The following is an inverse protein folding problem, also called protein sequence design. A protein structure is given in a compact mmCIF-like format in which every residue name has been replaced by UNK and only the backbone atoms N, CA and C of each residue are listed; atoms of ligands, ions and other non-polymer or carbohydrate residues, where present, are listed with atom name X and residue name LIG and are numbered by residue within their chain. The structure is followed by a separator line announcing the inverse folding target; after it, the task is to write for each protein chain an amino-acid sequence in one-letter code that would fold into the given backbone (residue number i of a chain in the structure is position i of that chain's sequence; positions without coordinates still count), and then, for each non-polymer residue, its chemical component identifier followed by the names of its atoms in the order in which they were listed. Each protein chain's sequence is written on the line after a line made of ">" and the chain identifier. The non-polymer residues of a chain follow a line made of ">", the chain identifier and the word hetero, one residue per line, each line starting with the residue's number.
data_IF_514557502276
#
_entry.id   IF_514557502276
#
_cell.length_a   1.000
_cell.length_b   1.000
_cell.length_c   1.000
_cell.angle_alpha   90.00
_cell.angle_beta   90.00
_cell.angle_gamma   90.00
#
_symmetry.space_group_name_H-M   'P 1'
#
loop_
_entity.id
_entity.type
_entity.pdbx_description
1 polymer ?
#
# COMPACT_ATOMS: atom_id res chain seq x y z
N UNK A 1 -5.70 -8.42 -22.72
CA UNK A 1 -4.95 -9.40 -21.97
C UNK A 1 -4.08 -8.46 -21.41
N UNK A 2 -2.83 -7.69 -21.82
CA UNK A 2 -2.14 -6.44 -21.48
C UNK A 2 -2.22 -6.13 -19.93
N UNK A 3 -3.60 -5.11 -19.60
CA UNK A 3 -4.35 -5.04 -18.77
C UNK A 3 -3.94 -5.56 -17.32
N UNK A 4 -4.78 -7.04 -17.37
CA UNK A 4 -4.99 -8.63 -16.62
C UNK A 4 -2.95 -8.43 -16.11
N UNK A 5 -2.46 -8.98 -17.02
CA UNK A 5 -0.76 -9.21 -16.51
C UNK A 5 -0.22 -7.95 -16.26
N UNK A 6 -0.11 -6.31 -16.58
CA UNK A 6 0.18 -5.72 -15.50
C UNK A 6 -0.54 -5.33 -14.39
N UNK A 7 -1.92 -5.39 -13.97
CA UNK A 7 -2.77 -5.72 -12.90
C UNK A 7 -1.79 -6.73 -12.08
N UNK A 8 -1.80 -7.96 -12.45
CA UNK A 8 -1.51 -9.32 -11.64
C UNK A 8 0.38 -8.52 -10.98
N UNK A 9 1.22 -7.73 -11.68
CA UNK A 9 2.58 -7.56 -11.46
C UNK A 9 2.65 -6.35 -10.84
N UNK A 10 1.68 -5.42 -11.24
CA UNK A 10 1.45 -4.24 -10.00
C UNK A 10 1.16 -5.14 -8.94
N UNK A 11 -0.05 -5.47 -8.29
CA UNK A 11 -0.26 -6.10 -7.71
C UNK A 11 0.60 -6.80 -6.45
N UNK A 12 1.30 -7.68 -7.23
CA UNK A 12 2.42 -8.18 -6.27
C UNK A 12 3.90 -7.61 -5.87
N UNK A 13 4.15 -6.53 -7.34
CA UNK A 13 4.94 -5.38 -6.69
C UNK A 13 4.77 -4.59 -5.54
N UNK A 14 3.58 -4.26 -5.39
CA UNK A 14 3.18 -3.35 -4.72
C UNK A 14 2.83 -3.72 -3.16
N UNK A 15 1.88 -5.51 -3.46
CA UNK A 15 1.77 -6.11 -2.62
C UNK A 15 3.66 -6.17 -1.29
N UNK A 16 4.50 -6.92 -2.01
CA UNK A 16 5.42 -7.15 -1.26
C UNK A 16 6.17 -6.05 -0.47
N UNK A 17 6.23 -4.71 -1.80
CA UNK A 17 6.66 -3.36 -0.95
C UNK A 17 5.96 -3.11 0.28
N UNK A 18 4.15 -3.35 0.20
CA UNK A 18 3.56 -2.35 0.82
C UNK A 18 3.77 -3.04 1.54
N UNK A 19 3.87 -4.14 1.82
CA UNK A 19 3.77 -5.24 3.52
C UNK A 19 5.42 -5.70 3.88
N UNK A 20 6.16 -4.91 3.18
CA UNK A 20 7.20 -4.89 3.68
C UNK A 20 7.56 -3.78 4.61
N UNK A 21 7.12 -2.43 4.27
CA UNK A 21 7.28 -1.54 4.32
C UNK A 21 6.04 -1.05 5.52
N UNK A 22 4.62 -1.60 5.36
CA UNK A 22 3.43 -1.29 6.06
C UNK A 22 2.87 -0.11 4.85
N UNK A 23 3.40 0.13 4.00
CA UNK A 23 3.06 1.67 3.40
C UNK A 23 1.46 1.56 2.28
N UNK A 24 0.94 0.48 2.50
CA UNK A 24 -0.52 -0.06 2.07
C UNK A 24 -1.83 1.03 2.61
N UNK A 25 -1.79 2.13 1.22
CA UNK A 25 -3.07 2.99 1.81
C UNK A 25 -2.86 3.63 2.91
N UNK A 26 -1.46 3.89 3.63
CA UNK A 26 -1.55 4.58 5.05
C UNK A 26 -0.50 5.27 4.92
N UNK A 27 -0.08 5.80 3.54
CA UNK A 27 0.95 6.84 3.43
C UNK A 27 0.96 8.37 4.62
N UNK A 28 -0.16 8.40 4.93
CA UNK A 28 -0.29 9.32 5.82
C UNK A 28 -0.62 9.01 7.39
N UNK A 29 -0.82 7.91 7.59
CA UNK A 29 -0.58 7.65 9.30
C UNK A 29 0.73 7.30 9.81
N UNK A 30 1.66 6.90 8.52
CA UNK A 30 2.71 5.87 8.97
C UNK A 30 3.87 6.95 9.98
N UNK A 31 3.86 8.54 9.06
CA UNK A 31 4.26 10.20 9.57
C UNK A 31 3.81 9.98 10.92
N UNK A 32 2.22 9.98 10.89
CA UNK A 32 1.70 10.82 12.10
C UNK A 32 1.60 9.89 13.28
N UNK A 33 1.79 8.60 13.54
CA UNK A 33 2.19 7.53 14.36
C UNK A 33 3.37 7.68 14.51
N UNK A 34 4.13 7.44 13.80
CA UNK A 34 5.74 7.93 14.47
C UNK A 34 6.18 9.31 15.55
N UNK A 35 4.99 10.23 14.61
CA UNK A 35 5.58 11.16 15.21
C UNK A 35 4.42 11.79 16.90
N UNK A 36 3.45 10.78 16.86
CA UNK A 36 2.98 10.68 18.32
C UNK A 36 3.85 9.91 19.15
N UNK A 37 4.38 9.10 18.75
CA UNK A 37 5.17 7.96 19.55
C UNK A 37 3.94 7.30 20.15
N UNK A 38 2.49 7.08 19.90
CA UNK A 38 1.66 5.96 20.54
C UNK A 38 2.48 4.73 20.98
N UNK A 39 2.61 4.51 19.98
CA UNK A 39 3.58 2.88 19.43
C UNK A 39 5.24 2.84 19.38
N UNK A 40 6.06 2.21 19.96
CA UNK A 40 7.06 2.82 20.36
C UNK A 40 8.15 1.58 19.25
N UNK A 41 7.41 0.75 18.87
CA UNK A 41 7.98 -0.41 18.80
C UNK A 41 7.51 -0.18 16.75
N UNK A 42 8.76 0.02 16.15
CA UNK A 42 8.25 -0.04 14.61
C UNK A 42 7.48 -1.05 13.97
N UNK A 43 7.80 -2.38 14.04
CA UNK A 43 7.29 -3.09 13.73
C UNK A 43 5.69 -3.76 14.12
N UNK A 44 5.51 -3.24 15.40
CA UNK A 44 4.13 -3.34 15.69
C UNK A 44 3.70 -2.46 15.58
N UNK A 45 3.90 -1.37 14.95
CA UNK A 45 3.41 0.29 14.18
C UNK A 45 2.56 -0.64 12.88
N UNK A 46 3.46 -0.73 11.97
CA UNK A 46 3.54 -1.49 10.62
C UNK A 46 2.26 -2.53 10.82
N UNK A 47 2.65 -3.59 11.62
CA UNK A 47 1.46 -4.56 11.78
C UNK A 47 -0.34 -3.94 12.00
N UNK A 48 0.21 -3.30 12.77
CA UNK A 48 -1.24 -2.29 13.35
C UNK A 48 -2.15 -1.46 12.87
N UNK A 49 -0.84 -0.89 11.61
CA UNK A 49 -1.86 0.15 10.57
C UNK A 49 -1.99 -0.72 9.63
N UNK A 50 -1.35 -1.99 9.37
CA UNK A 50 -2.03 -3.12 8.05
C UNK A 50 -3.45 -3.54 8.45
N UNK A 51 -3.23 -3.69 9.91
CA UNK A 51 -4.39 -4.48 10.63
C UNK A 51 -5.96 -3.47 10.94
N UNK A 52 -5.43 -1.87 11.09
CA UNK A 52 -6.62 -0.88 10.46
C UNK A 52 -7.34 -1.32 9.24
N UNK A 53 -6.79 -1.34 8.23
CA UNK A 53 -7.44 -1.04 6.98
C UNK A 53 -7.48 -2.15 6.73
N UNK A 54 -7.49 -3.71 7.21
CA UNK A 54 -8.02 -5.07 6.81
C UNK A 54 -9.49 -4.89 6.72
N UNK A 55 -10.06 -4.54 8.07
CA UNK A 55 -12.07 -4.73 8.07
C UNK A 55 -12.94 -3.67 7.80
N UNK A 56 -12.60 -2.14 7.92
CA UNK A 56 -13.51 -1.39 7.56
C UNK A 56 -13.13 -0.48 6.56
N UNK A 57 -12.10 0.12 6.58
CA UNK A 57 -11.75 1.65 5.80
C UNK A 57 -11.91 1.75 3.94
N UNK A 58 -11.96 0.83 3.33
CA UNK A 58 -11.99 0.80 2.47
C UNK A 58 -13.78 0.06 1.94
N UNK A 59 -14.38 -0.64 2.44
CA UNK A 59 -15.49 -1.35 2.63
C UNK A 59 -16.87 -0.38 2.65
N UNK A 60 -17.18 0.38 2.91
CA UNK A 60 -17.80 1.70 2.69
C UNK A 60 -17.52 2.64 1.53
N UNK A 61 -16.83 2.42 0.96
CA UNK A 61 -16.27 3.40 -0.38
C UNK A 61 -16.64 2.17 -1.27
N UNK A 62 -15.88 0.95 -1.47
CA UNK A 62 -16.08 0.19 -2.31
C UNK A 62 -18.16 0.01 -2.49
N UNK A 63 -18.16 0.17 -1.28
CA UNK A 63 -20.04 0.02 -1.48
C UNK A 63 -20.67 1.07 -2.82
N UNK A 64 -20.13 2.56 -2.16
CA UNK A 64 -20.23 3.67 -2.59
C UNK A 64 -20.25 3.87 -4.37
N UNK A 65 -18.46 3.45 -4.52
CA UNK A 65 -18.81 3.32 -5.78
C UNK A 65 -19.02 2.29 -6.62
N UNK A 66 -19.45 1.66 -6.15
CA UNK A 66 -20.39 -0.02 -6.57
C UNK A 66 -21.70 0.62 -7.08
N UNK A 67 -22.36 1.68 -6.24
CA UNK A 67 -23.26 2.07 -6.52
C UNK A 67 -23.23 3.08 -7.82
N UNK A 68 -21.97 3.61 -8.39
CA UNK A 68 -22.02 4.12 -9.37
C UNK A 68 -21.24 3.43 -10.81
N UNK A 69 -21.49 2.41 -10.35
CA UNK A 69 -20.71 1.08 -11.19
C UNK A 69 -19.47 1.85 -11.21
N UNK A 70 -18.54 2.62 -10.87
CA UNK A 70 -16.93 2.78 -11.04
C UNK A 70 -16.41 2.00 -10.64
N UNK A 71 -16.69 0.45 -10.31
CA UNK A 71 -15.81 -0.55 -10.25
C UNK A 71 -15.27 -1.19 -11.60
N UNK A 72 -14.58 -1.92 -11.53
CA UNK A 72 -13.42 -2.86 -12.50
C UNK A 72 -13.53 -4.00 -11.52
N UNK A 73 -14.41 -4.96 -11.38
CA UNK A 73 -14.33 -5.85 -10.79
C UNK A 73 -13.40 -6.96 -10.98
N UNK A 74 -12.92 -7.28 -12.30
CA UNK A 74 -12.04 -7.86 -12.91
C UNK A 74 -10.66 -7.68 -12.42
N UNK A 75 -10.33 -6.12 -12.64
CA UNK A 75 -8.95 -6.26 -12.08
C UNK A 75 -8.56 -5.66 -10.45
N UNK A 76 -10.42 -5.41 -10.56
CA UNK A 76 -9.93 -5.26 -8.29
C UNK A 76 -9.85 -6.40 -7.76
N UNK A 77 -10.83 -7.24 -8.15
CA UNK A 77 -10.19 -8.93 -7.94
C UNK A 77 -8.63 -9.30 -7.90
N UNK A 78 -7.86 -8.99 -9.26
CA UNK A 78 -6.72 -9.70 -9.12
C UNK A 78 -5.93 -8.76 -8.67
N UNK A 79 -5.95 -7.49 -8.41
CA UNK A 79 -5.17 -6.83 -7.78
C UNK A 79 -5.32 -7.31 -6.31
N UNK A 80 -6.64 -7.26 -5.42
CA UNK A 80 -6.64 -7.72 -4.34
C UNK A 80 -6.01 -8.90 -4.14
N UNK A 81 -6.16 -9.91 -4.86
CA UNK A 81 -5.22 -11.24 -4.95
C UNK A 81 -3.68 -11.24 -4.72
N UNK A 82 -3.41 -10.33 -6.29
CA UNK A 82 -1.72 -10.60 -6.17
C UNK A 82 -1.45 -10.09 -5.05
N UNK A 83 -2.03 -9.05 -4.10
CA UNK A 83 -1.40 -8.02 -3.07
C UNK A 83 -1.35 -8.61 -2.04
N UNK A 84 -2.88 -9.25 -1.89
CA UNK A 84 -2.64 -10.51 -0.65
C UNK A 84 -1.62 -10.95 -0.34
N UNK A 85 -1.15 -11.90 -1.03
CA UNK A 85 0.12 -13.02 -1.11
C UNK A 85 0.94 -12.15 -0.79
N UNK A 86 1.40 -11.17 -1.80
CA UNK A 86 2.65 -10.27 -2.16
C UNK A 86 2.73 -9.69 -0.35
N UNK A 87 1.78 -9.02 0.19
CA UNK A 87 1.90 -8.26 1.05
C UNK A 87 2.29 -9.67 2.42
N UNK A 88 1.78 -10.58 2.37
CA UNK A 88 2.43 -11.85 3.40
C UNK A 88 3.57 -12.39 3.08
N UNK A 89 4.21 -12.10 1.79
CA UNK A 89 5.74 -12.16 1.73
C UNK A 89 6.70 -10.81 1.65
N UNK A 90 5.93 -9.65 1.43
CA UNK A 90 6.32 -8.69 2.14
C UNK A 90 6.89 -8.62 3.28
N UNK A 91 5.72 -8.84 4.41
CA UNK A 91 6.04 -9.24 5.96
C UNK A 91 6.71 -9.99 6.24
N UNK A 92 6.91 -10.95 5.86
CA UNK A 92 8.37 -11.92 6.19
C UNK A 92 9.82 -11.31 5.70
N UNK A 93 10.24 -10.35 4.47
CA UNK A 93 11.03 -9.69 3.78
C UNK A 93 11.62 -8.69 5.20
N UNK A 94 10.44 -8.19 5.49
CA UNK A 94 10.26 -7.12 7.09
C UNK A 94 10.99 -7.62 8.23
N UNK A 95 10.91 -8.60 8.16
CA UNK A 95 11.47 -9.39 9.19
C UNK A 95 13.40 -9.17 9.50
N UNK A 96 13.98 -9.40 8.37
CA UNK A 96 15.64 -9.45 8.04
C UNK A 96 16.29 -8.39 7.72
N UNK A 97 15.36 -7.03 7.81
CA UNK A 97 16.14 -5.41 8.04
C UNK A 97 15.45 -5.18 9.22
N UNK A 98 16.53 -3.84 9.52
CA UNK A 98 16.35 -3.62 11.15
C UNK A 98 15.47 -1.80 10.70
N UNK A 99 14.56 -1.67 11.90
CA UNK A 99 13.63 -0.64 11.51
C UNK A 99 14.62 0.97 11.01
N UNK A 100 15.84 1.07 11.48
CA UNK A 100 15.92 1.98 10.53
C UNK A 100 16.30 1.79 9.23
N UNK A 101 16.76 0.84 8.48
CA UNK A 101 16.78 0.77 7.16
C UNK A 101 15.52 0.89 6.72
N UNK A 102 14.46 0.22 7.29
CA UNK A 102 13.25 0.18 6.83
C UNK A 102 12.43 1.54 7.01
N UNK A 103 12.60 2.39 7.86
CA UNK A 103 12.12 3.66 7.95
C UNK A 103 12.55 4.44 6.53
N UNK A 104 14.02 4.12 6.31
CA UNK A 104 14.65 5.10 5.50
C UNK A 104 14.23 4.51 4.28
N UNK A 105 14.11 3.51 3.65
CA UNK A 105 13.23 2.73 2.21
C UNK A 105 11.99 3.16 2.34
N UNK A 106 11.13 3.22 3.26
CA UNK A 106 9.65 3.79 3.55
C UNK A 106 9.92 5.40 3.02
N UNK A 107 10.77 6.31 3.27
CA UNK A 107 10.97 7.30 3.09
C UNK A 107 11.38 7.53 1.80
N UNK A 108 12.36 6.82 0.96
CA UNK A 108 12.35 6.97 -0.09
C UNK A 108 11.53 6.80 -1.01
N UNK A 109 11.15 5.60 -1.37
CA UNK A 109 9.36 4.59 -1.70
C UNK A 109 8.32 6.43 -1.67
N UNK A 110 8.18 7.00 -0.73
CA UNK A 110 7.35 7.95 -0.51
C UNK A 110 7.71 9.10 -1.51
N UNK A 111 9.32 9.32 -1.44
CA UNK A 111 9.80 10.55 -2.36
C UNK A 111 9.69 10.22 -3.68
N UNK A 112 9.91 9.27 -4.24
CA UNK A 112 9.39 8.79 -5.74
C UNK A 112 8.19 8.73 -6.05
N UNK A 113 7.58 8.32 -5.20
CA UNK A 113 5.88 8.28 -5.64
C UNK A 113 5.20 9.79 -5.87
N UNK A 114 6.05 10.46 -4.43
CA UNK A 114 5.13 12.00 -4.67
C UNK A 114 6.02 12.72 -6.49
N UNK A 115 7.17 12.06 -6.30
CA UNK A 115 7.79 12.72 -7.97
C UNK A 115 7.06 11.96 -8.86
N UNK A 116 6.48 10.67 -9.16
CA UNK A 116 5.88 10.29 -10.20
C UNK A 116 4.87 10.74 -10.25
N UNK A 117 4.31 10.93 -8.74
CA UNK A 117 2.32 11.69 -9.46
C UNK A 117 2.74 13.13 -9.76
N UNK A 118 3.49 13.85 -9.31
CA UNK A 118 3.64 15.22 -10.14
C UNK A 118 4.17 14.97 -11.62
N UNK A 119 5.13 14.09 -12.08
CA UNK A 119 5.42 14.03 -13.74
C UNK A 119 4.28 13.06 -14.61
N UNK A 120 3.38 12.47 -13.45
CA UNK A 120 1.77 11.76 -13.90
C UNK A 120 0.79 13.24 -14.45
N UNK A 121 0.87 14.37 -13.26
CA UNK A 121 -0.33 15.23 -13.58
C UNK A 121 0.35 16.22 -14.36
N UNK A 122 1.88 16.33 -15.14
CA UNK A 122 2.48 17.23 -15.33
C UNK A 122 2.02 16.75 -16.98
N UNK A 123 2.07 15.27 -17.02
CA UNK A 123 2.69 15.09 -18.63
C UNK A 123 0.83 14.28 -18.97
N UNK A 124 0.10 13.88 -18.35
CA UNK A 124 -1.12 12.91 -18.55
C UNK A 124 -2.54 14.41 -17.63
N UNK A 125 -3.06 15.29 -18.86
CA UNK A 125 -4.23 15.88 -18.17
C UNK A 125 -5.04 15.15 -17.65
N UNK A 126 -5.17 14.23 -16.26
CA UNK A 126 -6.48 13.14 -15.35
C UNK A 126 -7.12 14.24 -14.91
#
# INVERSE_FOLDING_TARGET
>A
MLRIIVAIVIGTLVGIIGGALGLAGTTLMLPLLLLSNIIPNYRTLIGTMLFSILPPISLLAVIEYGKRKEIDYLIGTLLFIAYFFGAYYGSIVNTYFSDKILLYTSSVVMFIVSLLLFYVGYTRKV
#
